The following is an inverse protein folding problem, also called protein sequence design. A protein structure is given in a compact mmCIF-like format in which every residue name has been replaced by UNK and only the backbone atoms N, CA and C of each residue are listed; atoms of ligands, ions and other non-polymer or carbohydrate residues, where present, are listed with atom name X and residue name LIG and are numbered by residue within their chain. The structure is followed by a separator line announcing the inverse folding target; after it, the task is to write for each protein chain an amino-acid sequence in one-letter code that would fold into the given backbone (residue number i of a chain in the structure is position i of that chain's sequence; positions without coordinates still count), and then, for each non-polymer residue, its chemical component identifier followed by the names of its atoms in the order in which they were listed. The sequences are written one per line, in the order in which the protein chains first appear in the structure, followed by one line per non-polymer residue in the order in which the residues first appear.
data_IF_231292140875
#
_entry.id   IF_231292140875
#
_cell.length_a   1.000
_cell.length_b   1.000
_cell.length_c   1.000
_cell.angle_alpha   90.00
_cell.angle_beta   90.00
_cell.angle_gamma   90.00
#
_symmetry.space_group_name_H-M   'P 1'
#
loop_
_entity.id
_entity.type
_entity.pdbx_description
1 polymer ?
#
# COMPACT_ATOMS: atom_id res chain seq x y z
N UNK A 1 -2.67 -35.50 18.03
CA UNK A 1 -3.19 -34.30 17.15
C UNK A 1 -1.86 -33.66 15.92
N UNK A 2 -3.66 -33.38 15.11
CA UNK A 2 -3.10 -32.51 13.81
C UNK A 2 -2.01 -31.37 14.33
N UNK A 3 -1.30 -30.88 13.88
CA UNK A 3 -0.57 -29.30 13.62
C UNK A 3 -0.99 -28.28 12.81
N UNK A 4 -1.27 -27.47 12.83
CA UNK A 4 -1.21 -26.10 12.33
C UNK A 4 0.11 -25.92 12.05
N UNK A 5 0.58 -25.07 10.26
CA UNK A 5 1.95 -24.78 10.54
C UNK A 5 2.75 -24.00 11.48
N UNK A 6 3.74 -23.77 12.02
CA UNK A 6 3.85 -22.45 13.36
C UNK A 6 3.80 -21.38 12.35
N UNK A 7 4.28 -21.22 11.39
CA UNK A 7 4.31 -20.55 10.83
C UNK A 7 2.91 -19.53 10.39
N UNK A 8 1.35 -20.16 10.61
CA UNK A 8 0.45 -19.93 10.34
C UNK A 8 -0.06 -19.32 12.14
N UNK A 9 0.18 -20.06 12.70
CA UNK A 9 0.24 -19.53 14.61
C UNK A 9 0.92 -18.65 15.06
N UNK A 10 1.47 -17.91 14.30
CA UNK A 10 2.40 -16.48 14.57
C UNK A 10 1.95 -15.35 13.96
N UNK A 11 1.66 -15.85 13.05
CA UNK A 11 0.96 -14.75 12.62
C UNK A 11 0.10 -14.16 12.95
N UNK A 12 0.08 -12.23 13.07
CA UNK A 12 -0.66 -11.76 13.79
C UNK A 12 -2.00 -11.59 13.48
N UNK A 13 -3.04 -11.91 14.77
CA UNK A 13 -4.50 -11.80 14.23
C UNK A 13 -4.69 -10.83 13.58
N UNK A 14 -5.50 -10.84 12.07
CA UNK A 14 -6.00 -9.66 11.93
C UNK A 14 -7.13 -8.93 12.25
N UNK A 15 -7.19 -7.95 13.07
CA UNK A 15 -8.21 -6.92 13.44
C UNK A 15 -9.41 -6.58 12.76
N UNK A 16 -8.82 -6.50 11.36
CA UNK A 16 -9.50 -5.63 10.17
C UNK A 16 -10.44 -6.57 9.88
N UNK A 17 -9.99 -8.55 9.75
CA UNK A 17 -10.95 -9.03 9.81
C UNK A 17 -11.82 -9.28 10.25
N UNK A 18 -11.81 -9.26 11.70
CA UNK A 18 -13.19 -9.06 13.26
C UNK A 18 -13.88 -7.88 12.71
N UNK A 19 -13.49 -6.71 12.40
CA UNK A 19 -13.69 -5.85 12.19
C UNK A 19 -14.49 -5.97 10.96
N UNK A 20 -14.33 -6.64 9.53
CA UNK A 20 -15.33 -6.55 8.79
C UNK A 20 -16.86 -7.87 9.32
N UNK A 21 -16.64 -8.54 10.16
CA UNK A 21 -17.77 -9.26 10.55
C UNK A 21 -18.85 -8.07 11.25
N UNK A 22 -17.64 -7.27 12.34
CA UNK A 22 -18.68 -6.32 13.16
C UNK A 22 -19.61 -5.57 12.52
N UNK A 23 -19.22 -5.25 11.18
CA UNK A 23 -19.47 -3.80 10.35
C UNK A 23 -20.66 -4.75 9.91
N UNK A 24 -20.92 -5.71 9.22
CA UNK A 24 -21.82 -6.92 7.99
C UNK A 24 -23.16 -6.88 9.57
N UNK A 25 -22.97 -7.10 10.57
CA UNK A 25 -23.87 -6.86 11.44
C UNK A 25 -24.36 -5.75 12.38
N UNK A 26 -23.78 -4.61 11.86
CA UNK A 26 -24.13 -3.54 12.78
C UNK A 26 -23.84 -2.34 11.58
N UNK A 27 -24.88 -2.20 10.81
CA UNK A 27 -25.33 -1.57 9.71
C UNK A 27 -25.04 0.29 10.16
N UNK A 28 -25.30 0.57 11.58
CA UNK A 28 -25.33 1.95 12.15
C UNK A 28 -23.98 2.28 12.31
N UNK A 29 -22.93 1.64 12.09
CA UNK A 29 -21.25 1.39 12.49
C UNK A 29 -20.93 2.33 11.45
N UNK A 30 -20.04 3.62 11.20
CA UNK A 30 -19.45 4.48 10.33
C UNK A 30 -18.14 3.88 10.19
N UNK A 31 -17.98 3.19 8.95
CA UNK A 31 -16.68 2.75 8.86
C UNK A 31 -15.55 4.01 8.50
N UNK A 32 -14.42 4.19 8.87
CA UNK A 32 -13.34 4.64 8.70
C UNK A 32 -12.28 4.23 8.52
N UNK A 33 -12.94 2.60 7.97
CA UNK A 33 -11.51 1.32 8.22
C UNK A 33 -10.97 0.95 7.10
N UNK A 34 -11.45 1.05 6.00
CA UNK A 34 -11.29 0.42 4.84
C UNK A 34 -10.42 1.63 4.06
N UNK A 35 -9.44 0.68 3.29
CA UNK A 35 -8.66 1.28 2.58
C UNK A 35 -9.00 0.82 1.07
N UNK A 36 -10.25 1.36 0.85
CA UNK A 36 -10.59 1.08 -0.77
C UNK A 36 -11.15 2.46 -1.05
N UNK A 37 -10.71 2.68 -2.57
CA UNK A 37 -11.34 3.95 -2.88
C UNK A 37 -13.34 3.93 -2.96
N UNK A 38 -13.93 4.54 -2.60
CA UNK A 38 -15.29 5.29 -2.45
C UNK A 38 -15.96 5.22 -4.15
N UNK A 39 -15.02 5.85 -5.11
CA UNK A 39 -15.23 6.33 -6.16
C UNK A 39 -15.05 4.67 -7.84
N UNK A 40 -16.59 4.65 -8.04
CA UNK A 40 -16.52 3.61 -8.79
C UNK A 40 -15.41 3.55 -10.24
N UNK A 41 -14.97 2.66 -10.41
CA UNK A 41 -14.35 2.57 -11.20
C UNK A 41 -15.41 3.23 -13.06
N UNK A 42 -13.99 4.06 -13.70
CA UNK A 42 -14.52 4.53 -14.50
C UNK A 42 -15.71 3.75 -15.60
N UNK A 43 -16.70 4.53 -15.74
CA UNK A 43 -17.72 3.60 -16.83
C UNK A 43 -17.19 2.89 -18.27
N UNK A 44 -16.23 3.82 -18.50
CA UNK A 44 -15.89 3.34 -19.65
C UNK A 44 -14.90 2.27 -19.85
N UNK A 45 -14.16 2.02 -18.81
CA UNK A 45 -13.43 1.24 -18.20
C UNK A 45 -14.19 -0.56 -18.44
N UNK A 46 -15.38 -0.05 -17.38
CA UNK A 46 -16.43 -1.49 -17.08
C UNK A 46 -16.81 -1.38 -18.70
N UNK A 47 -17.47 -0.68 -19.29
CA UNK A 47 -17.75 -0.90 -20.71
C UNK A 47 -17.13 -1.92 -21.27
N UNK A 48 -15.70 -0.90 -21.52
CA UNK A 48 -14.53 -1.95 -22.57
C UNK A 48 -14.42 -3.19 -22.26
N UNK A 49 -14.26 -3.45 -20.89
CA UNK A 49 -14.71 -4.79 -20.12
C UNK A 49 -15.25 -5.78 -20.36
N UNK A 50 -16.71 -5.35 -20.43
CA UNK A 50 -17.78 -6.10 -21.12
C UNK A 50 -18.08 -6.55 -22.60
N UNK A 51 -17.42 -5.50 -23.05
CA UNK A 51 -16.86 -6.33 -24.74
C UNK A 51 -16.43 -7.42 -24.97
N UNK A 52 -15.34 -7.75 -23.80
CA UNK A 52 -14.23 -8.84 -24.35
C UNK A 52 -14.46 -10.07 -22.90
N UNK A 53 -15.63 -9.64 -22.23
CA UNK A 53 -15.96 -10.77 -21.01
C UNK A 53 -16.27 -12.51 -21.61
N UNK A 54 -16.85 -12.50 -22.97
CA UNK A 54 -16.75 -13.85 -23.26
C UNK A 54 -15.10 -14.66 -24.23
N UNK A 55 -14.50 -13.47 -24.25
CA UNK A 55 -12.93 -13.82 -24.52
C UNK A 55 -12.20 -13.95 -23.95
N UNK A 56 -12.61 -13.99 -22.01
CA UNK A 56 -11.33 -13.71 -21.33
C UNK A 56 -11.50 -14.70 -20.19
N UNK A 57 -11.88 -16.20 -20.98
CA UNK A 57 -12.54 -17.18 -20.50
C UNK A 57 -10.78 -18.45 -20.20
N UNK A 58 -9.61 -18.02 -20.83
CA UNK A 58 -8.57 -18.33 -20.86
C UNK A 58 -7.44 -17.51 -20.31
N UNK A 59 -6.54 -18.26 -19.73
CA UNK A 59 -5.45 -17.80 -19.08
C UNK A 59 -4.48 -16.81 -20.13
N UNK A 60 -3.98 -15.60 -19.54
CA UNK A 60 -3.35 -14.81 -20.16
C UNK A 60 -1.79 -15.59 -19.84
N UNK A 61 -0.84 -15.15 -20.56
CA UNK A 61 0.69 -15.43 -20.27
C UNK A 61 0.75 -15.09 -19.18
N UNK A 62 1.89 -15.62 -18.32
CA UNK A 62 2.21 -15.75 -17.42
C UNK A 62 2.85 -14.67 -16.98
N UNK A 63 3.49 -13.57 -17.43
CA UNK A 63 4.23 -12.14 -17.25
C UNK A 63 2.63 -11.11 -17.33
N UNK A 64 1.76 -11.64 -17.84
CA UNK A 64 -0.07 -10.44 -18.33
C UNK A 64 0.56 -10.55 -19.60
N UNK A 65 -0.74 -9.61 -20.27
CA UNK A 65 -1.10 -9.61 -21.58
C UNK A 65 0.46 -8.52 -22.11
N UNK A 66 1.01 -8.71 -23.14
CA UNK A 66 2.23 -7.59 -24.00
C UNK A 66 1.21 -6.61 -23.76
N UNK A 67 0.70 -6.42 -24.29
CA UNK A 67 0.01 -5.07 -24.67
C UNK A 67 -0.34 -3.56 -23.88
N UNK A 68 -0.86 -4.34 -22.15
CA UNK A 68 -0.57 -4.07 -21.43
C UNK A 68 0.77 -3.42 -20.59
N UNK A 69 1.75 -4.65 -20.81
CA UNK A 69 2.78 -4.38 -20.00
C UNK A 69 3.65 -3.13 -21.29
N UNK A 70 3.48 -3.10 -22.73
CA UNK A 70 3.99 -1.81 -23.51
C UNK A 70 3.85 -0.72 -22.67
N UNK A 71 1.95 -0.18 -22.34
CA UNK A 71 1.56 0.96 -21.58
C UNK A 71 2.18 1.03 -20.41
N UNK A 72 2.44 0.10 -19.59
CA UNK A 72 2.96 0.31 -18.12
C UNK A 72 4.09 1.21 -18.17
N UNK A 73 4.86 0.02 -19.07
CA UNK A 73 6.46 0.71 -19.62
C UNK A 73 6.63 2.16 -19.94
N UNK A 74 4.94 2.41 -21.02
CA UNK A 74 5.34 4.07 -21.17
C UNK A 74 5.03 4.77 -20.33
N UNK A 75 4.19 5.30 -19.22
CA UNK A 75 3.96 5.02 -18.02
C UNK A 75 4.86 5.43 -17.22
N UNK A 76 5.28 4.48 -16.93
CA UNK A 76 6.98 4.27 -15.89
C UNK A 76 7.81 5.95 -16.68
N UNK A 77 8.22 5.42 -18.00
CA UNK A 77 9.22 6.24 -18.12
C UNK A 77 8.55 7.42 -17.99
N UNK A 78 7.27 7.89 -18.46
CA UNK A 78 6.71 9.40 -18.49
C UNK A 78 6.60 9.85 -17.14
N UNK A 79 5.45 9.03 -16.09
CA UNK A 79 5.12 9.71 -14.89
C UNK A 79 6.55 9.22 -13.50
N UNK A 80 7.33 8.05 -13.79
CA UNK A 80 8.07 7.78 -12.88
C UNK A 80 9.27 8.03 -13.35
N UNK A 81 9.94 8.39 -14.14
CA UNK A 81 11.28 8.42 -14.87
C UNK A 81 11.89 7.17 -15.17
N UNK A 82 11.07 6.04 -14.65
CA UNK A 82 11.97 4.64 -14.99
C UNK A 82 12.01 4.39 -16.68
N UNK A 83 13.11 4.03 -16.79
CA UNK A 83 13.18 3.18 -18.25
C UNK A 83 13.73 1.78 -18.42
N UNK A 84 12.43 1.26 -18.90
CA UNK A 84 12.70 -0.40 -18.50
C UNK A 84 11.98 -0.74 -19.97
N UNK A 85 11.78 -1.99 -19.85
CA UNK A 85 11.15 -2.69 -20.75
C UNK A 85 9.82 -3.35 -20.57
N UNK A 86 9.09 -4.00 -21.37
CA UNK A 86 7.65 -4.91 -21.21
C UNK A 86 8.33 -6.01 -20.85
N UNK A 87 9.13 -6.66 -20.63
CA UNK A 87 9.98 -7.74 -20.36
C UNK A 87 10.40 -8.13 -18.86
N UNK A 88 10.62 -6.78 -18.22
CA UNK A 88 10.45 -6.34 -17.02
C UNK A 88 9.44 -6.46 -15.76
N UNK A 89 8.58 -6.44 -16.62
CA UNK A 89 7.11 -5.72 -16.26
C UNK A 89 6.31 -7.11 -15.51
N UNK A 90 5.86 -7.58 -14.81
CA UNK A 90 4.76 -9.11 -14.44
C UNK A 90 3.99 -8.47 -13.92
N UNK A 91 2.60 -8.67 -14.66
CA UNK A 91 1.40 -8.29 -14.06
C UNK A 91 0.93 -9.28 -12.67
N UNK A 92 0.43 -9.16 -12.08
CA UNK A 92 0.41 -10.14 -10.83
C UNK A 92 -1.50 -9.54 -10.23
N UNK A 93 -1.57 -10.66 -9.16
CA UNK A 93 -3.51 -10.25 -9.15
C UNK A 93 -3.69 -9.53 -7.80
N UNK A 94 -3.29 -8.14 -7.97
CA UNK A 94 -2.77 -7.32 -7.00
C UNK A 94 -1.47 -7.28 -6.64
N UNK A 95 -1.00 -5.69 -6.08
CA UNK A 95 0.29 -5.26 -5.44
C UNK A 95 0.90 -6.59 -4.41
N UNK A 96 -0.58 -7.56 -3.32
CA UNK A 96 0.22 -8.39 -2.68
C UNK A 96 0.70 -9.44 -2.97
N UNK A 97 0.27 -9.38 -3.99
CA UNK A 97 0.84 -10.90 -4.95
C UNK A 97 1.92 -10.33 -5.47
N UNK A 98 2.60 -9.38 -5.85
CA UNK A 98 3.82 -8.87 -6.22
C UNK A 98 4.59 -8.38 -5.47
N UNK A 99 4.47 -8.04 -4.04
CA UNK A 99 5.05 -8.04 -2.59
C UNK A 99 5.93 -9.70 -2.74
N UNK A 100 4.57 -10.54 -2.35
CA UNK A 100 4.49 -11.92 -2.02
C UNK A 100 5.69 -13.01 -2.71
N UNK A 101 5.55 -12.95 -4.05
CA UNK A 101 6.32 -13.39 -5.55
C UNK A 101 7.71 -12.44 -5.26
N UNK A 102 7.99 -11.11 -5.07
CA UNK A 102 9.15 -10.58 -4.77
C UNK A 102 9.94 -11.10 -3.76
N UNK A 103 9.12 -11.28 -2.55
CA UNK A 103 10.03 -11.86 -1.49
C UNK A 103 10.40 -13.16 -1.21
N UNK A 104 9.30 -14.07 -2.37
CA UNK A 104 10.10 -15.74 -2.35
C UNK A 104 11.10 -15.58 -3.66
N UNK A 105 11.61 -14.38 -3.84
CA UNK A 105 12.24 -14.87 -5.34
C UNK A 105 13.48 -14.19 -4.97
N UNK A 106 13.79 -13.39 -3.58
CA UNK A 106 15.20 -12.86 -2.97
C UNK A 106 15.49 -13.51 -1.68
N UNK A 107 14.61 -14.10 -1.22
CA UNK A 107 14.78 -14.17 0.45
C UNK A 107 14.96 -15.80 0.58
N UNK A 108 15.87 -16.36 1.04
CA UNK A 108 16.03 -17.63 1.85
C UNK A 108 15.72 -17.52 3.20
N UNK A 109 15.41 -18.44 4.13
CA UNK A 109 15.36 -18.72 5.43
C UNK A 109 16.18 -17.84 6.21
N UNK A 110 15.83 -17.03 7.23
CA UNK A 110 17.04 -16.35 8.19
C UNK A 110 17.27 -15.06 7.24
N UNK A 111 17.31 -14.74 6.36
CA UNK A 111 17.50 -13.36 5.57
C UNK A 111 15.93 -12.73 6.34
N UNK A 112 17.04 -10.98 6.13
CA UNK A 112 16.20 -10.13 7.06
C UNK A 112 15.87 -9.35 5.88
N UNK A 113 14.98 -8.68 6.21
CA UNK A 113 14.71 -7.63 5.59
C UNK A 113 14.62 -5.70 6.48
N UNK A 114 14.69 -4.96 5.76
CA UNK A 114 14.46 -3.71 6.47
C UNK A 114 13.32 -3.17 5.88
N UNK A 115 12.21 -2.33 7.48
CA UNK A 115 11.11 -2.08 6.99
C UNK A 115 10.72 -1.33 7.68
N UNK A 116 10.45 -0.04 7.20
CA UNK A 116 10.24 1.30 7.69
C UNK A 116 9.05 1.37 8.49
N UNK A 117 8.86 1.77 9.68
CA UNK A 117 7.70 1.41 10.73
C UNK A 117 6.88 2.48 11.01
N UNK A 118 5.81 2.75 11.59
CA UNK A 118 4.74 2.44 10.83
C UNK A 118 4.64 1.62 9.43
N UNK A 119 3.86 0.61 9.19
CA UNK A 119 3.85 -0.04 7.56
C UNK A 119 2.59 -0.36 7.30
N UNK A 120 2.62 -0.50 6.08
CA UNK A 120 1.28 -1.25 5.62
C UNK A 120 1.45 -2.45 6.01
N UNK A 121 -0.04 -2.92 6.92
CA UNK A 121 -0.25 -4.08 7.31
C UNK A 121 0.02 -5.54 6.79
N UNK A 122 0.00 -5.59 5.21
CA UNK A 122 0.44 -6.61 4.60
C UNK A 122 2.07 -7.22 4.07
N UNK A 123 2.84 -5.76 4.65
CA UNK A 123 4.04 -6.18 4.33
C UNK A 123 4.66 -6.90 5.70
N UNK A 124 4.96 -7.74 6.75
CA UNK A 124 5.34 -7.86 7.54
C UNK A 124 4.77 -9.47 7.51
N UNK A 125 3.60 -9.47 7.35
CA UNK A 125 2.78 -11.02 7.59
C UNK A 125 3.88 -11.21 6.09
N UNK A 126 3.82 -10.94 5.15
CA UNK A 126 3.96 -11.40 3.57
C UNK A 126 5.70 -12.02 3.93
N UNK A 127 6.65 -10.98 4.75
CA UNK A 127 8.27 -11.46 5.03
C UNK A 127 7.89 -12.39 5.64
N UNK A 128 7.27 -12.60 6.84
CA UNK A 128 7.13 -13.81 7.70
C UNK A 128 6.72 -14.91 7.37
N UNK A 129 6.04 -15.32 6.20
CA UNK A 129 4.79 -16.22 5.43
C UNK A 129 6.44 -17.05 4.14
N UNK A 130 7.36 -15.79 4.12
CA UNK A 130 8.23 -16.70 3.32
C UNK A 130 9.40 -17.06 3.85
N UNK A 131 9.28 -17.27 5.53
CA UNK A 131 10.69 -17.21 6.40
C UNK A 131 11.91 -16.23 6.01
N UNK A 132 11.47 -14.68 5.85
CA UNK A 132 12.06 -13.93 6.20
C UNK A 132 11.93 -13.16 7.44
N UNK A 133 13.38 -13.00 8.15
CA UNK A 133 13.19 -11.63 9.25
C UNK A 133 12.87 -10.18 9.07
N UNK A 134 12.26 -9.80 9.95
CA UNK A 134 11.86 -8.24 9.88
C UNK A 134 12.51 -7.80 10.76
N UNK A 135 13.48 -6.60 9.92
CA UNK A 135 13.99 -5.56 11.17
C UNK A 135 13.35 -4.00 11.00
N UNK A 136 12.95 -3.58 11.84
CA UNK A 136 12.07 -2.36 12.21
C UNK A 136 12.77 -0.87 11.87
N UNK A 137 13.05 -0.10 11.07
CA UNK A 137 13.63 1.30 11.00
C UNK A 137 12.52 2.10 11.11
N UNK A 138 12.27 2.67 12.64
CA UNK A 138 11.38 4.04 13.38
C UNK A 138 11.47 4.65 12.10
N UNK A 139 10.26 5.06 11.97
CA UNK A 139 10.21 6.59 11.37
C UNK A 139 10.07 7.94 12.54
N UNK A 140 10.92 8.96 11.66
CA UNK A 140 11.18 10.42 12.79
C UNK A 140 9.35 10.55 13.15
N UNK A 141 9.34 11.66 13.80
CA UNK A 141 8.23 12.46 14.78
C UNK A 141 7.44 12.72 13.57
N UNK A 142 8.19 13.16 12.08
CA UNK A 142 7.34 13.93 11.34
C UNK A 142 6.98 12.20 9.81
N UNK A 143 7.11 11.62 10.28
CA UNK A 143 7.57 9.99 9.73
C UNK A 143 7.75 10.18 8.67
N UNK A 144 9.10 10.68 8.34
CA UNK A 144 10.42 10.53 7.83
C UNK A 144 11.46 9.39 8.23
N UNK A 145 11.69 8.74 6.70
CA UNK A 145 12.88 7.70 6.71
C UNK A 145 13.94 7.98 7.85
N UNK A 146 14.72 7.26 8.79
CA UNK A 146 15.65 7.76 10.05
C UNK A 146 16.79 7.23 8.78
N UNK A 147 17.36 7.20 8.36
CA UNK A 147 18.71 6.97 7.44
C UNK A 147 19.84 6.11 7.94
N UNK A 148 19.76 6.79 9.45
CA UNK A 148 20.81 6.84 10.19
C UNK A 148 20.36 5.74 11.18
N UNK A 149 18.97 5.27 11.36
CA UNK A 149 18.84 3.76 12.01
C UNK A 149 18.88 2.69 11.00
N UNK A 150 18.42 3.32 9.81
CA UNK A 150 18.70 2.29 8.90
C UNK A 150 19.88 1.59 8.49
N UNK A 151 20.64 2.34 8.43
CA UNK A 151 22.40 2.30 8.01
C UNK A 151 22.78 1.09 9.24
N UNK A 152 22.25 1.35 10.66
CA UNK A 152 22.78 0.49 11.34
C UNK A 152 21.91 -1.09 11.84
N UNK A 153 20.99 -1.09 10.97
CA UNK A 153 19.90 -2.30 10.62
C UNK A 153 20.85 -3.07 9.94
N UNK A 154 21.84 -2.60 9.15
CA UNK A 154 22.33 -3.71 8.36
C UNK A 154 23.09 -4.47 8.68
N UNK A 155 23.11 -6.28 7.93
CA UNK A 155 24.07 -6.52 8.52
C UNK A 155 24.28 -7.82 6.86
N UNK A 156 25.49 -8.35 7.11
CA UNK A 156 25.47 -9.74 6.65
C UNK A 156 24.72 -10.74 6.10
N UNK A 157 22.96 -10.99 6.80
CA UNK A 157 21.93 -11.28 6.53
C UNK A 157 20.74 -10.29 5.91
N UNK A 158 21.10 -9.36 6.08
CA UNK A 158 19.75 -8.09 5.12
C UNK A 158 20.24 -8.28 3.65
N UNK A 159 18.78 -8.14 3.05
CA UNK A 159 19.17 -8.46 1.47
C UNK A 159 17.89 -7.40 1.31
N UNK A 160 17.14 -6.68 1.81
CA UNK A 160 16.61 -5.91 1.33
C UNK A 160 16.17 -4.19 2.09
N UNK A 161 15.74 -3.48 1.61
CA UNK A 161 15.25 -2.24 2.44
C UNK A 161 13.85 -2.13 1.53
N UNK A 162 12.48 -2.11 2.27
CA UNK A 162 11.23 -2.20 1.87
C UNK A 162 10.46 -0.31 2.63
N UNK A 163 10.31 -0.06 1.70
CA UNK A 163 9.34 1.72 1.96
C UNK A 163 8.01 1.29 1.07
N UNK A 164 7.30 2.20 1.23
CA UNK A 164 5.75 2.63 1.03
C UNK A 164 5.70 4.05 0.83
N UNK A 165 5.28 4.55 -0.45
CA UNK A 165 5.21 5.92 -0.31
C UNK A 165 4.32 6.23 -1.56
N UNK A 166 3.30 6.90 -1.26
CA UNK A 166 3.09 7.47 -0.29
C UNK A 166 2.42 6.40 0.72
N UNK A 167 3.10 6.84 1.92
CA UNK A 167 2.93 5.47 2.95
C UNK A 167 1.12 5.55 3.48
N UNK A 168 0.80 3.89 3.75
CA UNK A 168 -0.10 3.78 4.78
C UNK A 168 0.79 3.30 6.22
N UNK A 169 0.01 3.76 6.99
CA UNK A 169 -0.93 4.67 7.94
C UNK A 169 -0.87 6.00 7.18
N UNK A 170 0.56 6.42 7.37
CA UNK A 170 0.92 8.00 7.66
C UNK A 170 0.07 8.97 6.49
N UNK A 171 0.50 8.55 5.43
CA UNK A 171 0.04 9.39 4.54
C UNK A 171 1.44 10.46 4.02
N UNK A 172 2.25 10.30 4.32
CA UNK A 172 3.68 10.79 4.30
C UNK A 172 4.27 10.29 2.81
N UNK A 173 4.74 11.05 2.34
CA UNK A 173 5.30 11.14 0.57
C UNK A 173 6.98 11.50 1.44
N UNK A 174 8.20 10.81 0.90
CA UNK A 174 9.38 10.80 1.05
C UNK A 174 9.40 11.90 0.46
N UNK A 175 10.71 12.92 0.65
CA UNK A 175 11.19 13.87 -0.45
C UNK A 175 12.67 13.35 -1.32
N UNK A 176 12.79 13.81 -2.44
CA UNK A 176 13.79 13.19 -3.18
C UNK A 176 14.95 13.04 -2.45
N UNK A 177 15.35 13.71 -1.52
CA UNK A 177 16.48 13.66 -1.09
C UNK A 177 16.42 12.35 -0.29
N UNK A 178 15.50 12.22 0.49
CA UNK A 178 15.13 10.94 1.35
C UNK A 178 15.69 9.55 0.26
N UNK A 179 14.65 9.74 -0.70
CA UNK A 179 14.94 8.64 -1.52
C UNK A 179 16.30 8.32 -2.09
N UNK A 180 16.74 9.50 -2.43
CA UNK A 180 18.34 9.69 -2.75
C UNK A 180 19.22 8.83 -1.99
N UNK A 181 19.49 9.14 -0.45
CA UNK A 181 19.86 8.25 0.20
C UNK A 181 19.46 6.99 0.77
N UNK A 182 18.23 6.48 0.64
CA UNK A 182 18.25 4.66 1.01
C UNK A 182 18.91 4.57 -0.83
N UNK A 183 19.01 5.22 -2.03
CA UNK A 183 19.28 4.68 -3.05
C UNK A 183 20.58 4.37 -2.65
N UNK A 184 21.24 5.33 -2.28
CA UNK A 184 23.21 5.40 -2.13
C UNK A 184 23.05 4.44 -0.94
N UNK A 185 22.00 4.24 0.19
CA UNK A 185 22.59 2.90 0.83
C UNK A 185 22.11 1.62 0.85
N UNK A 186 21.18 1.49 -0.18
CA UNK A 186 21.04 0.15 -0.80
C UNK A 186 22.47 0.07 -2.13
N UNK A 187 23.24 1.10 -2.97
CA UNK A 187 24.06 0.27 -3.41
C UNK A 187 24.98 0.06 -2.67
N UNK A 188 25.26 1.30 -1.95
CA UNK A 188 26.77 0.98 -1.15
C UNK A 188 26.34 -0.80 -0.57
N UNK A 189 25.59 -1.37 -0.09
CA UNK A 189 25.55 -2.61 0.59
C UNK A 189 25.13 -3.53 -0.16
N UNK A 190 24.84 -3.51 -1.56
CA UNK A 190 24.54 -4.33 -2.46
C UNK A 190 23.09 -4.89 -2.11
N UNK A 191 21.90 -4.12 -1.80
CA UNK A 191 21.09 -4.55 -0.98
C UNK A 191 19.28 -3.25 -2.50
N UNK A 192 18.75 -5.01 -2.57
CA UNK A 192 17.36 -4.58 -3.58
C UNK A 192 16.62 -3.52 -2.60
N UNK A 193 15.95 -2.70 -3.52
CA UNK A 193 14.71 -1.90 -2.47
C UNK A 193 13.32 -2.57 -3.03
N UNK A 194 12.57 -2.47 -2.43
CA UNK A 194 11.43 -3.18 -2.40
C UNK A 194 10.08 -1.76 -2.29
N UNK A 195 9.69 -0.94 -3.48
CA UNK A 195 8.73 0.22 -3.40
C UNK A 195 7.66 -0.57 -3.66
N UNK A 196 6.69 0.04 -2.57
CA UNK A 196 5.46 -0.16 -2.87
C UNK A 196 4.84 1.14 -2.84
N UNK A 197 4.72 1.43 -4.31
CA UNK A 197 3.73 2.46 -5.00
C UNK A 197 2.52 2.98 -4.75
N UNK A 198 1.30 1.54 -4.37
CA UNK A 198 0.58 1.50 -4.56
C UNK A 198 -0.45 2.95 -4.88
N UNK A 199 0.14 4.15 -4.32
CA UNK A 199 -0.84 5.68 -4.09
C UNK A 199 0.06 6.57 -4.58
N UNK A 200 0.71 6.13 -5.87
CA UNK A 200 1.67 7.15 -6.30
C UNK A 200 1.04 8.46 -7.23
N UNK A 201 -0.09 7.81 -7.54
CA UNK A 201 -1.05 8.94 -8.08
C UNK A 201 -1.93 9.62 -7.42
N UNK A 202 -1.95 9.42 -5.75
CA UNK A 202 -2.73 9.81 -4.90
C UNK A 202 -1.84 10.91 -4.08
N UNK A 203 -1.76 11.91 -4.43
CA UNK A 203 -0.63 13.06 -3.94
C UNK A 203 -1.26 14.31 -4.18
N UNK A 204 -0.85 15.53 -3.04
CA UNK A 204 -1.79 16.75 -2.88
C UNK A 204 -0.74 17.49 -2.38
N UNK A 205 -0.33 17.79 -4.29
CA UNK A 205 0.64 19.14 -3.92
C UNK A 205 1.84 19.00 -4.43
N UNK A 206 2.67 17.92 -3.71
CA UNK A 206 3.58 17.11 -4.32
C UNK A 206 3.66 16.42 -5.54
N UNK A 207 4.89 16.32 -5.97
CA UNK A 207 5.16 15.14 -6.73
C UNK A 207 5.72 13.55 -6.47
N UNK A 208 5.70 12.63 -6.76
CA UNK A 208 6.00 11.17 -6.40
C UNK A 208 7.31 10.91 -6.73
N UNK A 209 8.05 10.32 -6.37
CA UNK A 209 9.66 10.66 -6.58
C UNK A 209 9.35 8.66 -6.55
N UNK A 210 10.01 8.28 -7.68
CA UNK A 210 10.15 6.47 -7.45
C UNK A 210 11.72 6.29 -7.35
N UNK A 211 12.15 5.94 -6.66
CA UNK A 211 13.46 5.22 -6.34
C UNK A 211 13.88 4.28 -7.48
N UNK A 212 13.06 3.69 -8.49
CA UNK A 212 13.92 3.10 -9.85
C UNK A 212 14.37 4.01 -10.42
N UNK A 213 14.13 5.14 -10.88
CA UNK A 213 14.28 6.29 -11.34
C UNK A 213 15.70 7.22 -11.19
N UNK A 214 16.07 6.45 -10.20
CA UNK A 214 17.70 7.39 -9.81
C UNK A 214 18.83 6.38 -10.27
N UNK A 215 20.09 7.14 -10.22
CA UNK A 215 20.69 6.38 -10.66
C UNK A 215 21.76 5.16 -9.94
N UNK A 216 21.79 4.15 -10.90
CA UNK A 216 22.45 3.28 -10.20
C UNK A 216 21.08 2.03 -9.67
N UNK A 217 19.87 2.56 -9.46
CA UNK A 217 19.06 1.59 -9.20
C UNK A 217 18.22 0.97 -9.71
N UNK A 218 18.70 0.97 -11.11
CA UNK A 218 17.75 -0.73 -12.12
C UNK A 218 18.29 -1.44 -11.66
N UNK A 219 19.44 -2.25 -10.81
CA UNK A 219 19.33 -3.00 -10.62
C UNK A 219 19.06 -4.11 -9.21
N UNK A 220 18.49 -2.63 -8.87
CA UNK A 220 18.10 -2.74 -6.97
C UNK A 220 16.98 -2.51 -6.74
N UNK A 221 15.69 -2.06 -7.65
CA UNK A 221 14.80 -1.38 -7.11
C UNK A 221 13.60 -2.60 -7.96
N UNK A 222 13.07 -2.88 -7.07
CA UNK A 222 11.18 -3.22 -7.52
C UNK A 222 10.60 -2.65 -7.16
N UNK A 223 9.94 -1.68 -8.10
CA UNK A 223 8.63 -1.00 -7.87
C UNK A 223 7.13 -1.83 -8.02
N UNK A 224 6.46 -1.65 -7.25
CA UNK A 224 4.91 -2.50 -7.03
C UNK A 224 3.94 -1.49 -7.19
N UNK A 225 3.30 -1.49 -8.00
CA UNK A 225 2.31 -0.64 -8.32
C UNK A 225 1.00 -1.35 -8.25
N UNK A 226 -0.07 -0.48 -8.36
CA UNK A 226 -1.54 -1.02 -8.29
C UNK A 226 -2.78 -0.49 -8.69
N UNK A 227 -3.60 -1.43 -9.67
CA UNK A 227 -4.80 -0.52 -10.20
C UNK A 227 -5.62 -0.54 -9.42
N UNK A 228 -5.58 -1.12 -8.17
CA UNK A 228 -6.82 -0.75 -6.81
C UNK A 228 -7.47 0.43 -6.43
N UNK A 229 -6.40 1.63 -6.43
CA UNK A 229 -6.20 2.32 -5.82
C UNK A 229 -5.91 3.78 -6.78
N UNK A 230 -5.38 4.06 -7.48
CA UNK A 230 -5.36 4.88 -8.73
C UNK A 230 -6.86 4.42 -9.81
N UNK A 231 -6.94 3.63 -9.90
CA UNK A 231 -8.54 3.45 -10.83
C UNK A 231 -9.43 2.98 -10.20
N UNK A 232 -9.35 2.86 -8.97
CA UNK A 232 -10.67 2.25 -8.01
C UNK A 232 -11.12 0.64 -8.48
N UNK A 233 -10.29 -0.12 -8.62
CA UNK A 233 -9.77 -1.09 -9.44
C UNK A 233 -9.59 -2.68 -8.42
N UNK A 234 -10.29 -2.11 -7.32
CA UNK A 234 -10.07 -3.11 -5.96
C UNK A 234 -10.32 -4.17 -6.24
N UNK A 235 -11.47 -4.89 -6.23
CA UNK A 235 -12.40 -6.04 -6.57
C UNK A 235 -12.04 -6.60 -8.16
N UNK A 236 -10.85 -6.09 -8.81
CA UNK A 236 -10.58 -6.72 -10.27
C UNK A 236 -9.36 -7.00 -10.00
N UNK A 237 -8.63 -7.19 -9.06
CA UNK A 237 -7.53 -7.57 -8.35
C UNK A 237 -6.54 -7.77 -9.52
N UNK A 238 -5.80 -6.36 -9.54
CA UNK A 238 -4.86 -6.00 -10.56
C UNK A 238 -3.49 -4.88 -10.00
N UNK A 239 -2.48 -5.88 -10.14
CA UNK A 239 -1.15 -4.57 -10.19
C UNK A 239 0.01 -5.27 -10.79
N UNK A 240 1.46 -4.85 -10.51
CA UNK A 240 2.42 -5.58 -11.54
C UNK A 240 3.74 -4.95 -10.61
N UNK A 241 4.87 -5.45 -11.06
CA UNK A 241 6.22 -5.20 -10.80
C UNK A 241 7.16 -4.81 -11.73
N UNK A 242 7.78 -3.89 -11.76
CA UNK A 242 8.55 -3.64 -12.36
C UNK A 242 9.78 -4.12 -11.69
N UNK A 243 10.46 -4.80 -12.31
CA UNK A 243 11.45 -5.90 -11.95
C UNK A 243 13.25 -5.82 -12.24
N UNK A 244 14.37 -5.70 -12.03
CA UNK A 244 15.59 -5.48 -12.32
C UNK A 244 15.49 -6.93 -13.26
N UNK A 245 16.36 -6.75 -14.42
CA UNK A 245 16.04 -7.93 -15.71
C UNK A 245 16.57 -8.92 -14.96
N UNK A 246 17.46 -9.30 -13.91
CA UNK A 246 17.89 -10.74 -13.38
C UNK A 246 16.71 -11.12 -12.63
N UNK A 247 16.01 -10.32 -12.14
CA UNK A 247 14.68 -11.11 -11.03
C UNK A 247 13.49 -10.90 -11.68
N UNK A 248 13.08 -10.61 -13.27
CA UNK A 248 12.15 -10.34 -13.57
C UNK A 248 11.62 -11.61 -14.19
N UNK A 249 12.33 -13.23 -14.15
CA UNK A 249 12.15 -14.42 -14.97
C UNK A 249 12.08 -15.10 -13.29
N UNK A 250 12.80 -15.33 -12.03
CA UNK A 250 12.21 -15.43 -11.12
C UNK A 250 11.14 -14.98 -10.43
N UNK A 251 10.84 -13.76 -10.41
CA UNK A 251 9.43 -13.51 -9.87
C UNK A 251 8.25 -14.40 -10.71
N UNK A 252 8.26 -14.13 -12.49
CA UNK A 252 7.41 -14.69 -13.09
C UNK A 252 7.00 -15.97 -12.84
N UNK A 253 8.05 -17.18 -12.78
CA UNK A 253 8.37 -18.24 -12.80
C UNK A 253 7.39 -18.33 -10.99
N UNK A 254 7.63 -17.67 -9.92
CA UNK A 254 7.20 -17.56 -8.81
C UNK A 254 5.71 -17.70 -8.85
N UNK A 255 5.36 -16.79 -9.37
CA UNK A 255 3.83 -16.28 -9.87
C UNK A 255 3.39 -17.14 -10.45
N UNK A 256 4.19 -17.61 -11.56
CA UNK A 256 3.11 -19.30 -11.95
C UNK A 256 2.69 -20.09 -11.10
N UNK A 257 3.25 -20.19 -10.09
CA UNK A 257 3.02 -21.53 -9.51
C UNK A 257 1.60 -21.01 -8.14
N UNK A 258 2.51 -19.83 -7.94
CA UNK A 258 1.23 -18.52 -6.67
C UNK A 258 -0.23 -18.57 -7.51
N UNK A 259 -0.14 -18.16 -8.74
CA UNK A 259 -1.45 -17.57 -9.37
C UNK A 259 -1.32 -18.01 -10.36
N UNK A 260 -0.97 -18.80 -11.63
CA UNK A 260 -0.75 -18.90 -13.33
C UNK A 260 -0.81 -17.76 -13.57
N UNK A 261 -1.86 -16.54 -14.01
CA UNK A 261 -1.22 -15.43 -14.33
C UNK A 261 -2.37 -14.90 -13.66
N UNK A 262 -2.37 -13.40 -13.72
CA UNK A 262 -3.47 -12.16 -13.47
C UNK A 262 -4.89 -12.01 -14.26
N UNK A 263 -5.91 -12.21 -13.81
CA UNK A 263 -7.45 -12.42 -14.21
C UNK A 263 -7.37 -11.88 -16.12
N UNK A 264 -7.32 -12.41 -16.91
CA UNK A 264 -7.21 -11.84 -18.62
C UNK A 264 -8.28 -10.73 -18.63
N UNK A 265 -9.88 -10.67 -17.78
CA UNK A 265 -10.56 -9.77 -17.87
C UNK A 265 -9.51 -8.48 -17.43
N UNK A 266 -9.56 -8.23 -16.05
CA UNK A 266 -8.53 -7.19 -15.29
C UNK A 266 -7.77 -6.73 -15.96
N UNK A 267 -7.02 -7.12 -16.73
CA UNK A 267 -5.64 -6.79 -17.58
C UNK A 267 -6.34 -5.55 -18.66
N UNK A 268 -7.67 -6.77 -19.88
CA UNK A 268 -7.85 -5.79 -20.57
C UNK A 268 -8.27 -4.27 -20.01
N UNK A 269 -9.01 -4.65 -19.21
CA UNK A 269 -9.95 -3.49 -18.36
C UNK A 269 -8.38 -2.22 -17.73
N UNK A 270 -7.85 -3.05 -17.27
CA UNK A 270 -6.44 -2.01 -17.06
C UNK A 270 -5.41 -1.27 -17.94
N UNK A 271 -5.52 -1.93 -19.30
CA UNK A 271 -5.55 -1.46 -20.24
C UNK A 271 -5.60 -0.28 -20.97
N UNK A 272 -7.51 -0.17 -20.55
CA UNK A 272 -8.33 0.65 -21.15
C UNK A 272 -8.24 1.86 -19.99
N UNK A 273 -8.27 1.45 -18.29
CA UNK A 273 -7.70 2.40 -17.64
C UNK A 273 -6.71 3.28 -18.01
N UNK A 274 -5.65 2.68 -17.76
CA UNK A 274 -4.78 3.60 -18.63
C UNK A 274 -4.39 4.27 -19.84
N UNK A 275 -5.43 4.09 -20.55
CA UNK A 275 -5.09 4.97 -22.18
C UNK A 275 -5.83 5.65 -21.79
N UNK A 276 -7.78 5.46 -20.84
CA UNK A 276 -8.19 6.98 -20.46
C UNK A 276 -7.41 8.52 -20.39
N UNK A 277 -5.80 7.65 -19.30
CA UNK A 277 -5.39 8.64 -18.66
C UNK A 277 -5.39 9.81 -17.51
N UNK A 278 -5.15 10.83 -16.85
CA UNK A 278 -5.15 10.78 -15.55
C UNK A 278 -6.30 11.91 -15.54
N UNK A 279 -7.26 12.12 -15.97
CA UNK A 279 -8.28 13.28 -15.85
C UNK A 279 -9.04 12.74 -14.74
N UNK A 280 -9.31 11.90 -14.75
CA UNK A 280 -10.49 10.83 -13.94
C UNK A 280 -9.64 11.37 -12.75
N UNK A 281 -8.39 10.68 -12.39
CA UNK A 281 -8.06 10.30 -11.28
C UNK A 281 -8.03 11.84 -10.53
N UNK A 282 -7.53 12.74 -11.25
CA UNK A 282 -7.10 14.37 -10.49
C UNK A 282 -8.91 14.87 -9.94
N UNK A 283 -9.43 14.46 -10.68
CA UNK A 283 -10.97 14.73 -9.82
C UNK A 283 -10.70 14.45 -8.82
N UNK A 284 -10.69 12.88 -9.20
CA UNK A 284 -10.18 11.91 -7.29
C UNK A 284 -9.55 12.55 -6.28
N UNK A 285 -8.11 12.86 -6.54
CA UNK A 285 -7.69 13.78 -5.66
C UNK A 285 -7.73 15.12 -5.21
N UNK A 286 -8.35 15.96 -6.21
CA UNK A 286 -8.97 17.02 -5.55
C UNK A 286 -10.18 17.11 -4.64
N UNK A 287 -10.79 15.75 -4.73
CA UNK A 287 -12.25 15.74 -3.62
C UNK A 287 -11.42 14.97 -2.57
N UNK A 288 -10.62 14.05 -2.48
CA UNK A 288 -9.65 13.75 -1.24
C UNK A 288 -8.89 14.63 -0.54
N UNK A 289 -7.90 15.86 -1.30
CA UNK A 289 -7.69 16.94 -0.56
C UNK A 289 -9.08 17.66 0.08
N UNK A 290 -9.78 17.59 -0.39
CA UNK A 290 -10.92 18.46 0.35
C UNK A 290 -11.18 17.56 1.42
N UNK A 291 -11.65 16.65 1.51
CA UNK A 291 -11.81 15.48 2.84
C UNK A 291 -10.59 15.63 4.13
N UNK A 292 -8.96 15.48 3.06
CA UNK A 292 -8.07 15.09 4.34
C UNK A 292 -7.67 16.25 5.02
N UNK A 293 -8.16 17.77 4.35
CA UNK A 293 -7.91 19.19 4.97
C UNK A 293 -9.49 19.23 6.25
N UNK A 294 -10.38 18.66 5.69
CA UNK A 294 -11.74 18.94 6.49
C UNK A 294 -11.48 17.58 8.10
N UNK A 295 -11.21 15.99 7.71
CA UNK A 295 -10.82 15.60 8.69
C UNK A 295 -9.62 15.91 9.72
N UNK A 296 -8.10 16.42 9.07
CA UNK A 296 -7.14 16.67 10.14
C UNK A 296 -8.00 17.50 11.24
N UNK A 297 -8.35 19.17 10.29
CA UNK A 297 -9.16 19.94 11.38
C UNK A 297 -9.44 19.55 12.48
N UNK A 298 -10.48 18.61 12.13
CA UNK A 298 -11.52 18.31 12.95
C UNK A 298 -10.92 17.26 14.12
N UNK A 299 -9.89 16.53 13.72
CA UNK A 299 -9.20 15.48 14.67
C UNK A 299 -8.02 16.01 15.04
N UNK A 300 -7.18 17.37 15.09
CA UNK A 300 -6.63 18.43 15.46
C UNK A 300 -7.30 19.29 16.65
N UNK A 301 -8.78 19.38 16.45
CA UNK A 301 -9.46 20.11 17.00
C UNK A 301 -10.18 19.38 18.23
N UNK A 302 -10.14 18.07 18.37
CA UNK A 302 -10.21 16.79 19.16
C UNK A 302 -8.89 16.39 19.86
N UNK A 303 -7.82 17.26 19.90
CA UNK A 303 -7.04 16.73 20.67
C UNK A 303 -6.23 15.36 20.11
N UNK A 304 -6.37 15.12 19.08
CA UNK A 304 -6.13 13.83 18.06
C UNK A 304 -5.14 14.32 16.96
N UNK A 305 -4.15 14.41 17.65
CA UNK A 305 -2.79 15.37 16.97
C UNK A 305 -2.25 14.68 15.77
N UNK A 306 -2.68 15.02 14.65
CA UNK A 306 -2.83 14.81 12.93
C UNK A 306 -1.60 15.40 12.37
N UNK A 307 -1.34 14.95 11.62
CA UNK A 307 -0.17 15.66 10.66
C UNK A 307 -0.88 15.52 9.22
N UNK A 308 -0.32 16.45 8.24
CA UNK A 308 -1.57 16.38 7.27
C UNK A 308 -0.94 15.50 6.05
N UNK A 309 -1.63 14.44 5.54
CA UNK A 309 -1.25 13.63 4.92
C UNK A 309 -0.76 14.35 3.32
N UNK A 310 0.65 14.38 3.19
CA UNK A 310 0.77 14.31 1.61
C UNK A 310 0.65 13.31 0.38
N UNK A 311 0.04 12.37 0.79
CA UNK A 311 -0.44 11.50 -0.37
C UNK A 311 -1.33 10.34 0.70
N UNK A 312 -1.46 9.28 -0.27
CA UNK A 312 -2.89 8.30 -0.26
C UNK A 312 -4.17 8.88 0.50
N UNK A 313 -4.97 8.05 0.92
CA UNK A 313 -6.06 8.55 1.59
C UNK A 313 -6.23 8.36 3.02
N UNK A 314 -5.42 8.68 3.98
CA UNK A 314 -5.78 8.21 5.61
C UNK A 314 -5.04 9.27 6.36
N UNK A 315 -5.98 9.24 7.34
CA UNK A 315 -4.96 10.03 9.02
C UNK A 315 -4.49 9.45 9.66
N UNK A 316 -3.22 9.81 10.27
CA UNK A 316 -2.83 8.97 11.22
C UNK A 316 -2.66 9.41 12.39
N UNK A 317 -3.58 9.59 13.47
CA UNK A 317 -3.95 10.61 14.77
C UNK A 317 -3.28 10.28 15.64
N UNK A 318 -2.61 10.70 16.72
CA UNK A 318 -2.15 10.15 17.83
C UNK A 318 -3.19 10.06 18.89
N UNK A 319 -3.18 9.40 19.45
CA UNK A 319 -4.04 9.83 20.72
C UNK A 319 -3.65 9.28 22.26
N UNK A 320 -2.30 9.81 21.82
CA UNK A 320 -1.96 10.10 24.13
C UNK A 320 -2.73 10.58 24.61
N UNK A 321 -3.34 11.78 24.21
CA UNK A 321 -4.22 12.29 25.08
C UNK A 321 -5.38 12.06 26.02
N UNK A 322 -5.67 10.78 25.05
CA UNK A 322 -7.00 10.27 25.83
C UNK A 322 -6.50 8.12 26.13
N UNK A 323 -5.36 7.85 25.31
CA UNK A 323 -5.22 6.33 25.72
C UNK A 323 -3.39 6.31 25.17
N UNK A 324 -2.98 5.11 25.75
CA UNK A 324 -1.43 4.43 25.24
C UNK A 324 -2.42 3.42 24.48
N UNK A 325 -3.14 2.73 24.51
CA UNK A 325 -3.99 1.52 23.65
C UNK A 325 -4.45 2.11 23.12
N UNK A 326 -3.77 1.64 21.50
CA UNK A 326 -4.95 1.93 20.21
C UNK A 326 -5.94 1.26 20.33
N UNK A 327 -5.65 -0.31 20.64
CA UNK A 327 -7.14 -1.39 20.52
C UNK A 327 -7.94 -1.03 21.29
N UNK A 328 -7.89 -0.84 22.86
CA UNK A 328 -8.88 -0.16 23.60
C UNK A 328 -9.81 1.00 23.11
N UNK A 329 -8.58 1.84 22.53
CA UNK A 329 -9.42 3.39 22.53
C UNK A 329 -10.53 2.54 21.10
N UNK A 330 -10.27 2.51 20.09
CA UNK A 330 -10.44 1.69 18.70
C UNK A 330 -11.89 1.22 19.36
N UNK A 331 -11.70 0.48 19.89
CA UNK A 331 -13.24 -0.45 20.72
C UNK A 331 -13.91 0.51 21.34
N UNK A 332 -13.34 1.03 22.28
CA UNK A 332 -14.38 2.32 22.78
C UNK A 332 -14.69 3.25 21.81
N UNK A 333 -14.46 3.78 20.73
CA UNK A 333 -14.68 4.75 19.82
C UNK A 333 -15.99 3.69 18.69
N UNK A 334 -15.96 2.17 18.87
CA UNK A 334 -16.68 1.38 17.76
C UNK A 334 -18.10 1.37 19.01
N UNK A 335 -17.89 1.00 19.88
CA UNK A 335 -18.83 0.91 21.30
C UNK A 335 -19.96 2.03 21.31
N UNK A 336 -19.23 3.35 21.79
CA UNK A 336 -19.57 4.88 22.33
C UNK A 336 -19.92 5.39 20.94
N UNK A 337 -19.28 5.43 20.31
CA UNK A 337 -19.30 6.83 18.62
C UNK A 337 -20.03 5.85 17.48
N UNK A 338 -19.95 4.90 17.71
CA UNK A 338 -20.64 3.98 16.30
C UNK A 338 -19.55 4.08 15.33
N UNK A 339 -18.41 4.59 15.29
CA UNK A 339 -17.49 4.35 14.47
C UNK A 339 -16.06 3.69 14.57
N UNK A 340 -15.70 3.02 13.57
CA UNK A 340 -15.00 1.82 13.25
C UNK A 340 -13.52 2.76 12.25
N UNK A 341 -12.35 2.32 13.04
CA UNK A 341 -10.62 2.72 12.56
C UNK A 341 -10.11 1.43 12.66
N UNK A 342 -8.65 1.64 12.14
CA UNK A 342 -7.94 0.61 12.65
C UNK A 342 -7.05 0.73 13.65
N UNK A 343 -6.63 0.01 14.85
CA UNK A 343 -5.67 0.53 15.28
C UNK A 343 -4.07 0.56 15.28
N UNK A 344 -3.45 1.71 15.67
CA UNK A 344 -2.22 1.52 15.11
C UNK A 344 -1.24 0.59 14.96
N UNK A 345 -1.37 -0.22 16.52
CA UNK A 345 -0.80 -1.78 16.21
C UNK A 345 -0.92 -2.66 15.15
N UNK A 346 -1.88 -2.33 14.30
CA UNK A 346 -1.86 -2.80 12.98
C UNK A 346 -0.58 -2.66 12.32
N UNK A 347 -0.08 -2.35 12.52
CA UNK A 347 1.11 -1.06 11.39
C UNK A 347 2.08 -1.26 11.67
N UNK A 348 2.40 -2.25 13.03
CA UNK A 348 3.62 -2.92 13.28
C UNK A 348 4.17 -2.07 14.81
N UNK A 349 5.20 -2.52 15.62
CA UNK A 349 5.67 -2.45 16.60
C UNK A 349 5.83 -0.68 17.17
N UNK A 350 5.62 0.36 16.14
CA UNK A 350 5.66 1.68 16.51
C UNK A 350 4.21 2.62 16.42
N UNK A 351 3.63 1.68 15.91
CA UNK A 351 2.62 1.79 15.78
C UNK A 351 1.41 2.55 17.07
N UNK A 352 1.82 1.99 17.74
CA UNK A 352 1.26 1.98 18.80
C UNK A 352 0.82 3.62 19.78
N UNK A 353 -0.13 3.80 20.75
CA UNK A 353 -0.40 5.40 20.50
C UNK A 353 -1.01 5.97 19.26
N UNK A 354 -1.48 5.21 18.10
CA UNK A 354 -1.94 6.18 16.93
C UNK A 354 -3.11 5.08 16.55
N UNK A 355 -3.95 6.04 16.26
CA UNK A 355 -5.07 4.73 15.01
C UNK A 355 -5.04 5.90 13.72
N UNK A 356 -5.50 5.15 12.45
CA UNK A 356 -5.44 5.28 10.99
C UNK A 356 -7.18 5.43 10.72
N UNK A 357 -7.51 6.62 10.49
CA UNK A 357 -8.70 6.63 10.10
C UNK A 357 -8.83 6.59 7.92
N UNK A 358 -8.99 6.14 7.68
CA UNK A 358 -9.56 6.40 5.85
C UNK A 358 -10.31 7.80 5.86
N UNK A 359 -9.80 8.58 4.62
CA UNK A 359 -10.96 9.28 4.36
C UNK A 359 -11.35 9.15 2.93
N UNK A 360 -11.18 7.95 2.21
CA UNK A 360 -11.78 7.09 1.14
C UNK A 360 -13.31 6.77 1.51
N UNK A 361 -13.98 7.83 1.77
CA UNK A 361 -15.53 7.26 2.08
C UNK A 361 -16.32 8.90 1.91
N UNK A 362 -17.40 8.60 1.74
CA UNK A 362 -18.74 10.46 1.20
C UNK A 362 -17.98 11.26 2.85
N UNK A 363 -17.97 12.72 2.28
CA UNK A 363 -18.05 13.59 2.92
C UNK A 363 -19.17 13.78 4.14
N UNK A 364 -20.39 13.41 3.82
CA UNK A 364 -21.57 13.28 5.00
C UNK A 364 -20.80 12.41 5.80
N UNK A 365 -20.53 11.24 5.51
CA UNK A 365 -20.23 10.22 6.48
C UNK A 365 -18.62 10.55 7.38
N UNK A 366 -17.97 11.38 6.55
CA UNK A 366 -16.49 11.64 7.39
C UNK A 366 -17.15 12.50 8.58
N UNK A 367 -18.06 13.63 7.98
CA UNK A 367 -18.62 14.98 9.03
C UNK A 367 -19.25 14.14 10.59
N UNK A 368 -20.43 12.97 10.13
CA UNK A 368 -21.10 11.94 11.09
C UNK A 368 -20.25 11.60 11.97
N UNK A 369 -19.28 11.30 11.58
CA UNK A 369 -18.40 10.05 12.30
C UNK A 369 -17.54 11.48 13.46
N UNK A 370 -17.11 12.31 12.50
CA UNK A 370 -16.25 13.08 13.48
C UNK A 370 -17.40 14.17 14.48
N UNK A 371 -18.03 14.07 14.22
CA UNK A 371 -19.61 14.94 15.18
C UNK A 371 -19.96 13.38 16.45
N UNK A 372 -19.65 12.22 15.90
CA UNK A 372 -19.74 11.12 17.00
C UNK A 372 -18.57 10.87 17.52
N UNK A 373 -16.94 10.87 16.91
CA UNK A 373 -16.68 10.94 18.02
C UNK A 373 -16.32 11.94 18.68
N UNK A 374 -16.48 13.72 18.16
CA UNK A 374 -16.19 14.64 19.33
C UNK A 374 -17.55 14.40 20.60
N UNK A 375 -18.23 14.10 20.54
CA UNK A 375 -19.34 13.92 21.44
C UNK A 375 -18.99 12.93 22.66
N UNK A 376 -18.32 12.19 22.05
CA UNK A 376 -17.68 10.95 22.94
C UNK A 376 -16.68 11.48 23.65
N UNK A 377 -15.81 12.20 22.99
CA UNK A 377 -14.06 13.22 23.83
C UNK A 377 -14.37 13.87 24.60
N UNK A 378 -15.53 14.85 24.53
CA UNK A 378 -15.64 15.64 25.35
C UNK A 378 -16.54 15.03 26.36
#
# INVERSE_FOLDING_TARGET
MLHISEREVDLPKVIAGDLANILQKNKDIISLSFGEPDFKTQKEVVNYGKKFLDKSNRYAHDKGLLKLREVITKKLKKDNQINTNPENIILTSGSQNAIFCSLLSILDPGKKIIVSSPAYLGHIPAIELVNGSVEYAELDEDFNLDIENMKKLIDSETKAIMINTPNNPTGKMYSKKLIEEVADLAVENNLYVISDEAYEKITYGNKHVSIGSLNGMKKYSLTIQSFSKTYSMCGFRLGYVNAPKELAEPITKTFRYVGIAAPTISQIMGYEAMRLGDKYIGKICKEYDRRRKFIVKRLNGMNLTTRMPEGAFYAFANISSYSKESVDFTKMLIKKARVAMIPGTEFGKFGENYIRLSFATSMNLIEKAMNRIEKVLK
#
